data_IF_706838457445
#
_entry.id   IF_706838457445
#
_cell.length_a   1.000
_cell.length_b   1.000
_cell.length_c   1.000
_cell.angle_alpha   90.00
_cell.angle_beta   90.00
_cell.angle_gamma   90.00
#
_symmetry.space_group_name_H-M   'P 1'
#
loop_
_entity.id
_entity.type
_entity.pdbx_description
1 polymer ?
#
# COMPACT_ATOMS: atom_id res chain seq x y z
N UNK A 1 -13.85 -0.07 -0.38
CA UNK A 1 -12.81 -1.04 -0.73
C UNK A 1 -11.94 -1.45 0.40
N UNK A 2 -10.43 -2.53 0.29
CA UNK A 2 -9.84 -2.68 1.40
C UNK A 2 -8.66 -2.17 0.94
N UNK A 3 -7.83 -2.04 2.27
CA UNK A 3 -6.56 -2.20 2.32
C UNK A 3 -5.97 -3.48 1.78
N UNK A 4 -4.91 -3.82 1.36
CA UNK A 4 -4.00 -5.03 0.88
C UNK A 4 -2.27 -4.18 0.82
N UNK A 5 -1.89 -5.75 1.93
CA UNK A 5 -0.37 -5.56 1.69
C UNK A 5 0.05 -6.84 0.91
N UNK A 6 1.03 -6.93 -0.16
CA UNK A 6 1.39 -7.71 -1.30
C UNK A 6 2.69 -8.35 -0.86
N UNK A 7 2.88 -8.28 0.16
CA UNK A 7 4.12 -8.46 0.78
C UNK A 7 5.18 -9.79 1.24
N UNK A 8 3.90 -11.00 1.80
CA UNK A 8 3.99 -12.20 2.15
C UNK A 8 4.82 -13.18 1.36
N UNK A 9 5.81 -13.42 1.29
CA UNK A 9 6.86 -14.79 0.53
C UNK A 9 7.21 -15.48 1.42
N UNK A 10 6.92 -16.95 0.81
CA UNK A 10 6.65 -17.86 1.97
C UNK A 10 8.48 -19.15 1.44
N UNK A 11 8.32 -19.74 1.91
CA UNK A 11 9.69 -20.87 1.39
C UNK A 11 9.16 -22.09 0.84
N UNK A 12 7.54 -22.36 1.04
CA UNK A 12 6.90 -23.49 0.31
C UNK A 12 6.85 -23.29 -1.33
N UNK A 13 6.88 -21.68 -1.60
CA UNK A 13 6.38 -21.42 -2.69
C UNK A 13 7.76 -20.91 -3.53
N UNK A 14 8.20 -19.56 -2.66
CA UNK A 14 8.61 -19.09 -3.01
C UNK A 14 10.77 -19.08 -2.89
N UNK A 15 10.29 -20.05 -2.06
CA UNK A 15 12.09 -21.10 -1.74
C UNK A 15 12.54 -20.05 -0.50
N UNK A 16 12.19 -19.02 -0.18
CA UNK A 16 12.70 -17.98 1.16
C UNK A 16 11.66 -17.46 2.13
N UNK A 17 11.85 -17.30 3.31
CA UNK A 17 10.74 -16.71 3.69
C UNK A 17 11.15 -15.26 3.70
N UNK A 18 9.86 -14.96 3.59
CA UNK A 18 10.17 -12.93 3.37
C UNK A 18 10.38 -12.35 4.97
N UNK A 19 10.66 -11.29 4.38
CA UNK A 19 11.18 -10.07 6.08
C UNK A 19 9.57 -9.82 6.61
N UNK A 20 8.63 -9.62 6.05
CA UNK A 20 7.20 -10.02 6.62
C UNK A 20 6.70 -10.97 7.83
N UNK A 21 6.77 -12.19 7.42
CA UNK A 21 6.97 -13.31 8.46
C UNK A 21 8.38 -13.45 9.42
N UNK A 22 9.24 -12.70 9.24
CA UNK A 22 10.01 -12.58 10.51
C UNK A 22 10.77 -11.58 10.76
N UNK A 23 10.49 -10.33 10.35
CA UNK A 23 10.74 -9.19 10.73
C UNK A 23 11.90 -9.14 12.02
N UNK A 24 13.11 -9.60 11.05
CA UNK A 24 14.42 -10.19 11.55
C UNK A 24 14.62 -10.61 13.29
N UNK A 25 13.74 -11.27 13.46
CA UNK A 25 13.56 -11.69 15.10
C UNK A 25 12.71 -13.44 14.70
N UNK A 26 11.60 -13.60 14.15
CA UNK A 26 11.55 -14.78 14.37
C UNK A 26 11.93 -15.76 12.90
N UNK A 27 11.57 -17.16 13.04
CA UNK A 27 12.18 -17.80 12.34
C UNK A 27 11.33 -19.02 11.62
N UNK A 28 10.61 -19.02 10.68
CA UNK A 28 9.41 -19.65 10.23
C UNK A 28 9.98 -21.28 10.06
N UNK A 29 11.42 -21.31 10.01
CA UNK A 29 11.58 -22.91 10.12
C UNK A 29 11.19 -23.48 11.78
N UNK A 30 11.19 -23.07 12.39
CA UNK A 30 10.95 -23.44 13.52
C UNK A 30 9.20 -23.58 13.86
N UNK A 31 9.00 -24.63 14.24
CA UNK A 31 7.58 -25.57 14.12
C UNK A 31 7.12 -25.65 15.55
N UNK A 32 6.20 -25.20 16.28
CA UNK A 32 6.12 -25.33 17.54
C UNK A 32 5.13 -26.93 17.39
N UNK A 33 4.75 -27.15 18.95
CA UNK A 33 3.96 -28.82 19.25
C UNK A 33 2.35 -28.51 18.46
N UNK A 34 1.93 -27.60 17.88
CA UNK A 34 0.61 -27.38 17.04
C UNK A 34 0.93 -27.64 16.12
N UNK A 35 2.08 -27.52 15.14
CA UNK A 35 2.52 -27.61 13.99
C UNK A 35 2.23 -26.30 13.14
N UNK A 36 2.27 -24.83 14.13
CA UNK A 36 2.19 -23.55 13.41
C UNK A 36 3.61 -23.07 13.57
N UNK A 37 4.11 -22.49 12.43
CA UNK A 37 5.32 -21.88 12.03
C UNK A 37 6.09 -20.81 12.89
N UNK A 38 6.81 -20.22 13.60
CA UNK A 38 7.39 -19.26 14.34
C UNK A 38 7.37 -18.10 13.17
N UNK A 39 6.40 -17.11 13.23
CA UNK A 39 6.08 -15.92 12.42
C UNK A 39 5.76 -14.47 13.22
N UNK A 40 6.19 -13.29 12.32
CA UNK A 40 6.16 -12.03 13.43
C UNK A 40 4.76 -11.73 13.04
N UNK A 41 3.98 -12.42 13.62
CA UNK A 41 2.34 -11.77 13.94
C UNK A 41 1.95 -12.38 15.39
N UNK A 42 0.98 -11.61 15.72
CA UNK A 42 0.27 -12.03 16.89
C UNK A 42 -1.21 -13.04 16.74
N UNK A 43 -1.39 -12.85 15.72
CA UNK A 43 -2.69 -13.77 14.84
C UNK A 43 -2.34 -14.86 14.03
N UNK A 44 -2.42 -16.35 13.91
CA UNK A 44 -2.18 -17.14 12.99
C UNK A 44 -3.33 -17.15 11.93
N UNK A 45 -2.54 -17.25 10.50
CA UNK A 45 -3.28 -16.91 9.32
C UNK A 45 -4.06 -18.35 9.37
N UNK A 46 -5.45 -18.80 9.24
CA UNK A 46 -6.18 -19.98 9.05
C UNK A 46 -5.19 -20.81 7.59
N UNK A 47 -4.92 -20.13 6.52
CA UNK A 47 -4.37 -20.49 5.38
C UNK A 47 -2.64 -21.02 5.77
N UNK A 48 -2.29 -20.80 7.37
CA UNK A 48 -0.50 -20.45 7.75
C UNK A 48 0.01 -19.45 6.69
N UNK A 49 1.17 -19.13 6.79
CA UNK A 49 2.26 -18.22 6.26
C UNK A 49 2.12 -18.51 4.95
N UNK A 50 1.39 -17.75 4.58
CA UNK A 50 1.49 -17.57 2.66
C UNK A 50 2.43 -17.07 1.70
N UNK A 51 2.01 -17.22 0.41
CA UNK A 51 3.16 -16.51 -0.58
C UNK A 51 2.06 -15.32 -1.09
N UNK A 52 2.15 -14.03 -1.25
CA UNK A 52 1.67 -13.45 -1.85
C UNK A 52 1.70 -13.28 -3.58
N UNK A 53 1.99 -14.72 -3.94
CA UNK A 53 1.88 -14.72 -5.61
C UNK A 53 1.69 -15.99 -5.93
N UNK A 54 1.39 -16.61 -4.84
CA UNK A 54 0.06 -18.03 -4.79
C UNK A 54 -1.08 -17.80 -5.23
N UNK A 55 -1.27 -18.47 -7.27
CA UNK A 55 -2.43 -18.27 -7.50
C UNK A 55 -3.87 -19.25 -6.31
N UNK A 56 -3.49 -19.94 -5.61
CA UNK A 56 -4.74 -20.51 -4.59
C UNK A 56 -4.77 -19.16 -3.35
N UNK A 57 -3.86 -18.42 -2.78
CA UNK A 57 -3.80 -17.43 -2.06
C UNK A 57 -4.53 -16.11 -2.33
N UNK A 58 -3.81 -16.05 -3.77
CA UNK A 58 -4.60 -14.83 -4.40
C UNK A 58 -6.50 -14.80 -4.92
N UNK A 59 -6.55 -16.06 -4.91
CA UNK A 59 -7.53 -16.29 -5.55
C UNK A 59 -9.18 -16.25 -4.12
N UNK A 60 -8.20 -17.46 -3.89
CA UNK A 60 -9.15 -17.59 -1.92
C UNK A 60 -8.97 -15.81 -1.39
N UNK A 61 -8.23 -15.19 -1.73
CA UNK A 61 -8.17 -12.87 -0.93
C UNK A 61 -9.24 -13.03 -1.63
N UNK A 62 -9.73 -12.54 -3.11
CA UNK A 62 -10.34 -11.78 -3.41
C UNK A 62 -11.86 -12.59 -3.68
N UNK A 63 -11.93 -13.62 -3.44
CA UNK A 63 -13.49 -14.46 -3.03
C UNK A 63 -13.88 -14.37 -1.75
N UNK A 64 -13.11 -14.13 -0.34
CA UNK A 64 -13.31 -13.41 0.60
C UNK A 64 -13.49 -12.40 1.00
N UNK A 65 -12.99 -11.61 -0.21
CA UNK A 65 -13.52 -9.70 -0.29
C UNK A 65 -14.64 -10.35 -0.83
N UNK A 66 -15.15 -10.65 -1.90
CA UNK A 66 -16.41 -10.83 -2.77
C UNK A 66 -17.80 -11.10 -1.18
N UNK A 67 -16.92 -12.52 -0.46
CA UNK A 67 -18.48 -12.90 0.46
C UNK A 67 -18.59 -11.86 1.42
N UNK A 68 -17.39 -11.35 1.87
CA UNK A 68 -17.53 -9.69 2.44
C UNK A 68 -18.44 -8.54 2.30
N UNK A 69 -18.65 -9.01 0.78
CA UNK A 69 -19.17 -7.36 -0.05
C UNK A 69 -18.42 -6.59 -0.31
N UNK A 70 -16.93 -6.58 -0.35
CA UNK A 70 -16.20 -5.87 -0.69
C UNK A 70 -16.18 -5.90 -2.37
N UNK A 71 -16.26 -4.69 -2.58
CA UNK A 71 -16.12 -4.62 -4.23
C UNK A 71 -14.94 -3.91 -4.72
N UNK A 72 -13.76 -3.90 -4.07
CA UNK A 72 -12.32 -4.22 -4.39
C UNK A 72 -11.02 -3.16 -3.79
N UNK A 73 -10.06 -3.40 -3.92
CA UNK A 73 -8.82 -3.29 -3.41
C UNK A 73 -8.10 -2.41 -3.71
N UNK A 74 -7.46 -1.77 -2.76
CA UNK A 74 -6.40 -0.50 -2.28
C UNK A 74 -5.20 -1.40 -1.91
N UNK A 75 -4.41 -1.27 -2.93
CA UNK A 75 -2.73 -2.11 -2.67
C UNK A 75 -1.72 -1.36 -2.04
N UNK A 76 -0.92 -1.08 -1.07
CA UNK A 76 0.02 -0.88 -0.59
C UNK A 76 1.06 -1.00 -1.68
N UNK A 77 1.55 -0.06 -2.13
CA UNK A 77 2.85 0.12 -2.83
C UNK A 77 3.93 1.09 -2.94
N UNK A 78 4.90 0.06 -3.12
CA UNK A 78 6.02 0.95 -2.84
C UNK A 78 7.09 1.78 -3.95
N UNK A 79 6.41 1.14 -5.61
CA UNK A 79 7.22 1.37 -6.79
C UNK A 79 8.09 0.40 -7.49
N UNK A 80 8.22 0.24 -8.72
CA UNK A 80 9.03 -0.64 -9.50
C UNK A 80 10.15 -0.89 -8.39
N UNK A 81 11.17 -0.05 -8.51
CA UNK A 81 12.25 -0.54 -8.11
C UNK A 81 12.88 -1.40 -7.77
N UNK A 82 14.15 -1.94 -8.08
CA UNK A 82 14.60 -3.05 -7.39
C UNK A 82 15.71 -2.45 -6.46
N UNK A 83 14.76 -2.30 -5.16
CA UNK A 83 15.53 -1.63 -4.18
C UNK A 83 14.31 -2.19 -3.00
N UNK A 84 15.29 -2.81 -1.74
CA UNK A 84 14.38 -3.98 -0.67
C UNK A 84 13.46 -4.87 -1.39
N UNK A 85 12.26 -4.39 -0.91
CA UNK A 85 11.01 -5.91 -1.52
C UNK A 85 10.00 -4.93 -2.45
N UNK A 86 10.90 -3.55 -2.99
CA UNK A 86 9.35 -2.77 -3.85
C UNK A 86 9.01 -3.64 -4.84
N UNK A 87 10.08 -4.12 -6.18
CA UNK A 87 10.26 -4.89 -7.19
C UNK A 87 9.34 -6.37 -6.54
N UNK A 88 9.53 -6.88 -5.38
CA UNK A 88 9.04 -7.60 -5.12
C UNK A 88 7.24 -8.11 -4.87
N UNK A 89 6.85 -6.97 -4.45
CA UNK A 89 5.55 -6.04 -4.11
C UNK A 89 5.23 -5.93 -5.08
N UNK A 90 5.66 -5.14 -5.60
CA UNK A 90 5.05 -4.91 -7.66
C UNK A 90 4.60 -5.65 -8.36
N UNK A 91 5.46 -6.84 -8.62
CA UNK A 91 5.52 -8.15 -9.19
C UNK A 91 4.07 -8.52 -8.53
N UNK A 92 4.03 -8.67 -7.11
CA UNK A 92 2.99 -9.43 -6.73
C UNK A 92 1.37 -8.38 -6.39
N UNK A 93 1.50 -7.08 -6.44
CA UNK A 93 0.66 -6.65 -7.21
C UNK A 93 -0.13 -6.70 -7.97
N UNK A 94 0.85 -6.95 -9.17
CA UNK A 94 0.15 -7.26 -10.58
C UNK A 94 -0.24 -8.85 -10.72
N UNK A 95 0.64 -9.76 -9.80
CA UNK A 95 -0.23 -10.93 -9.63
C UNK A 95 -1.60 -10.96 -8.86
N UNK A 96 -1.75 -10.27 -8.05
CA UNK A 96 -3.05 -10.04 -7.28
C UNK A 96 -4.32 -9.14 -8.41
N UNK A 97 -3.75 -8.25 -9.21
CA UNK A 97 -4.74 -7.63 -10.19
C UNK A 97 -5.04 -8.92 -11.23
N UNK A 98 -4.77 -9.61 -11.41
CA UNK A 98 -5.13 -10.80 -12.35
C UNK A 98 -6.16 -11.87 -11.76
N UNK A 99 -6.40 -11.54 -10.48
CA UNK A 99 -7.45 -12.19 -9.89
C UNK A 99 -8.39 -11.10 -9.45
N UNK A 100 -8.31 -9.98 -9.40
CA UNK A 100 -9.40 -9.02 -8.98
C UNK A 100 -10.17 -8.37 -9.91
N UNK A 101 -9.34 -8.64 -11.24
CA UNK A 101 -10.50 -8.43 -12.51
C UNK A 101 -11.37 -9.46 -12.78
N UNK A 102 -10.89 -10.69 -12.81
CA UNK A 102 -11.46 -12.27 -12.74
C UNK A 102 -12.25 -11.89 -12.11
N UNK A 103 -12.82 -11.83 -10.55
CA UNK A 103 -13.56 -11.55 -9.73
C UNK A 103 -14.60 -10.38 -9.93
N UNK A 104 -14.38 -9.72 -11.03
CA UNK A 104 -14.85 -8.29 -11.20
C UNK A 104 -14.64 -7.30 -10.26
N UNK A 105 -13.58 -7.22 -8.91
CA UNK A 105 -13.36 -5.94 -8.16
C UNK A 105 -12.73 -5.42 -8.98
N UNK A 106 -13.05 -3.43 -8.57
CA UNK A 106 -11.83 -2.27 -8.87
C UNK A 106 -10.40 -2.59 -7.84
N UNK A 107 -9.98 -1.88 -8.45
CA UNK A 107 -8.77 -1.65 -7.48
C UNK A 107 -7.85 -0.61 -7.59
N UNK A 108 -6.85 -0.82 -7.29
CA UNK A 108 -6.50 0.99 -6.60
C UNK A 108 -5.06 1.15 -6.19
N UNK A 109 -4.39 2.11 -6.23
CA UNK A 109 -3.03 1.94 -5.56
C UNK A 109 -2.78 2.63 -4.34
N UNK A 110 -2.43 2.50 -3.53
CA UNK A 110 -1.80 3.70 -1.96
C UNK A 110 -0.51 3.85 -2.11
N UNK A 111 0.31 4.81 -2.65
CA UNK A 111 1.37 4.71 -2.90
C UNK A 111 2.51 5.23 -1.62
N UNK A 112 3.42 5.04 -1.52
CA UNK A 112 4.26 4.72 -0.29
C UNK A 112 5.53 5.86 -0.17
N UNK A 113 4.96 7.41 -0.46
CA UNK A 113 6.31 8.27 -0.80
C UNK A 113 7.54 8.50 0.26
N UNK A 114 7.14 7.57 1.43
CA UNK A 114 8.49 7.59 2.32
C UNK A 114 9.13 6.77 1.35
N UNK A 115 9.06 5.98 0.60
CA UNK A 115 10.27 5.26 -0.02
C UNK A 115 11.52 6.09 -0.61
N UNK A 116 11.02 6.58 -1.10
CA UNK A 116 12.23 7.90 -1.98
C UNK A 116 13.23 8.41 -0.76
N UNK A 117 12.52 7.97 0.31
CA UNK A 117 14.08 8.47 1.78
C UNK A 117 14.58 7.39 1.85
N UNK A 118 14.41 6.09 1.58
CA UNK A 118 14.89 4.73 1.95
C UNK A 118 15.36 4.53 0.71
N UNK A 119 15.35 5.02 -0.61
CA UNK A 119 16.38 4.90 -1.72
C UNK A 119 17.33 5.67 -1.24
N UNK A 120 17.07 6.89 -0.60
CA UNK A 120 18.24 8.22 -0.70
C UNK A 120 19.19 7.79 0.50
N UNK A 121 18.63 7.43 1.28
CA UNK A 121 19.35 6.40 2.62
C UNK A 121 20.06 5.19 1.97
N UNK A 122 19.99 4.50 0.82
CA UNK A 122 20.73 3.62 0.29
C UNK A 122 21.01 3.78 -0.94
N UNK A 123 21.21 5.04 -1.29
CA UNK A 123 22.29 6.03 -2.15
C UNK A 123 21.61 5.06 -3.55
N UNK A 124 20.20 4.75 -3.76
CA UNK A 124 19.63 4.34 -4.95
C UNK A 124 19.39 5.38 -5.79
N UNK A 125 19.24 6.62 -5.16
CA UNK A 125 19.25 8.19 -6.02
C UNK A 125 19.42 9.14 -5.16
N UNK A 126 19.26 10.33 -5.80
CA UNK A 126 20.33 11.33 -4.75
C UNK A 126 18.93 12.46 -4.64
N UNK A 127 18.85 13.38 -3.69
CA UNK A 127 17.84 14.06 -3.04
C UNK A 127 17.41 15.02 -4.02
N UNK A 128 18.49 15.21 -5.07
CA UNK A 128 17.99 16.37 -6.24
C UNK A 128 17.35 15.58 -7.25
N UNK A 129 17.29 14.24 -7.20
CA UNK A 129 16.54 13.37 -8.19
C UNK A 129 15.13 13.32 -8.37
N UNK A 130 14.71 13.20 -6.55
CA UNK A 130 13.46 13.04 -6.28
C UNK A 130 12.07 13.21 -6.91
N UNK A 131 12.25 14.34 -7.17
CA UNK A 131 10.82 14.95 -8.09
C UNK A 131 11.13 13.99 -9.51
N UNK A 132 11.98 14.12 -10.24
CA UNK A 132 12.64 13.43 -11.57
C UNK A 132 12.28 11.73 -11.12
N UNK A 133 12.38 11.35 -9.91
CA UNK A 133 12.31 10.32 -10.20
C UNK A 133 10.56 9.30 -9.90
N UNK A 134 10.01 9.87 -8.65
CA UNK A 134 8.69 10.39 -8.58
C UNK A 134 7.99 10.19 -9.85
N UNK A 135 8.23 11.26 -10.82
CA UNK A 135 7.23 11.46 -12.17
C UNK A 135 7.78 10.21 -12.81
N UNK A 136 8.77 9.98 -13.24
CA UNK A 136 9.11 8.41 -13.50
C UNK A 136 8.50 7.09 -12.90
N UNK A 137 8.25 7.26 -11.34
CA UNK A 137 7.41 6.30 -11.00
C UNK A 137 5.63 6.39 -11.44
N UNK A 138 5.23 7.76 -11.56
CA UNK A 138 3.84 8.27 -12.10
C UNK A 138 4.04 7.53 -13.73
N UNK A 139 4.74 7.71 -14.39
CA UNK A 139 4.53 7.23 -16.15
C UNK A 139 4.55 5.90 -15.62
N UNK A 140 5.27 5.25 -15.08
CA UNK A 140 4.98 3.44 -15.00
C UNK A 140 3.76 3.24 -14.56
N UNK A 141 2.97 4.27 -13.05
CA UNK A 141 1.71 3.66 -13.12
C UNK A 141 0.65 3.77 -14.10
N UNK A 142 0.98 5.14 -14.98
CA UNK A 142 0.22 5.65 -15.87
C UNK A 142 -0.01 4.67 -16.86
N UNK A 143 1.26 3.90 -17.42
CA UNK A 143 1.10 2.87 -18.26
C UNK A 143 0.75 1.64 -18.02
N UNK A 144 0.78 0.98 -16.41
CA UNK A 144 0.68 -0.09 -15.98
C UNK A 144 -0.55 -0.46 -15.07
N UNK A 145 -1.03 0.64 -14.91
CA UNK A 145 -2.42 0.58 -14.08
C UNK A 145 -3.73 1.46 -14.48
N UNK A 146 -3.36 3.09 -14.73
CA UNK A 146 -4.41 3.68 -15.49
C UNK A 146 -5.13 3.61 -16.43
N UNK A 147 -4.63 2.54 -17.76
CA UNK A 147 -5.34 2.43 -18.38
C UNK A 147 -6.33 1.05 -18.15
N UNK A 148 -6.55 0.47 -17.45
CA UNK A 148 -7.19 -0.65 -17.16
C UNK A 148 -8.21 -0.04 -16.56
N UNK A 149 -9.17 -0.90 -17.29
CA UNK A 149 -10.82 -0.47 -17.07
C UNK A 149 -10.93 -1.28 -15.50
N UNK A 150 -10.82 -2.13 -14.97
CA UNK A 150 -10.77 -2.54 -13.14
C UNK A 150 -10.39 -1.40 -12.68
N UNK A 151 -9.34 -0.20 -12.94
CA UNK A 151 -8.95 0.97 -11.61
C UNK A 151 -10.01 1.66 -11.66
N UNK A 152 -9.72 1.90 -10.17
CA UNK A 152 -11.16 2.44 -9.59
C UNK A 152 -10.92 4.22 -10.09
N UNK A 153 -12.17 4.78 -10.53
CA UNK A 153 -12.02 6.04 -11.17
C UNK A 153 -13.25 6.79 -10.32
N UNK A 154 -13.06 7.96 -10.66
CA UNK A 154 -13.91 9.41 -9.50
C UNK A 154 -13.99 9.99 -10.21
N UNK A 155 -15.36 10.25 -11.34
CA UNK A 155 -15.55 11.16 -12.31
C UNK A 155 -14.71 11.15 -13.69
N UNK A 156 -14.45 9.76 -13.97
CA UNK A 156 -13.10 9.38 -14.92
C UNK A 156 -11.85 10.10 -14.48
N UNK A 157 -11.85 10.19 -13.57
CA UNK A 157 -10.25 10.47 -13.17
C UNK A 157 -9.59 9.51 -12.31
N UNK A 158 -8.45 8.34 -12.60
CA UNK A 158 -8.26 7.12 -11.58
C UNK A 158 -7.85 7.57 -10.39
N UNK A 159 -8.32 7.07 -9.75
CA UNK A 159 -8.20 7.54 -8.25
C UNK A 159 -6.39 6.66 -7.42
N UNK A 160 -5.79 7.99 -6.95
CA UNK A 160 -4.40 7.04 -6.37
C UNK A 160 -4.45 7.82 -5.45
N UNK A 161 -4.05 6.86 -4.02
CA UNK A 161 -4.16 7.57 -3.15
C UNK A 161 -2.35 7.40 -2.46
N UNK A 162 -2.19 8.26 -1.51
CA UNK A 162 -0.94 8.23 -1.20
C UNK A 162 -0.86 7.98 0.62
N UNK A 163 0.56 7.00 1.52
CA UNK A 163 0.25 7.04 2.51
C UNK A 163 1.27 7.64 3.18
N UNK A 164 0.17 8.84 3.51
CA UNK A 164 1.45 10.14 3.93
C UNK A 164 0.65 11.35 3.15
N UNK A 165 1.28 12.54 3.05
CA UNK A 165 2.99 12.44 2.42
C UNK A 165 3.79 12.58 3.68
N UNK A 166 5.09 11.68 3.56
CA UNK A 166 6.00 11.46 4.54
C UNK A 166 7.75 11.84 4.10
N UNK A 167 7.37 12.40 2.53
CA UNK A 167 8.61 12.63 2.18
C UNK A 167 8.08 13.76 0.92
N UNK A 168 7.76 14.16 -0.09
CA UNK A 168 6.60 15.05 -0.71
C UNK A 168 5.74 15.76 0.37
N UNK A 169 5.98 16.60 0.95
CA UNK A 169 5.08 17.06 1.98
C UNK A 169 4.32 18.58 1.32
N UNK A 170 5.04 18.93 0.55
CA UNK A 170 4.26 20.35 -0.52
C UNK A 170 3.34 19.98 -1.48
N UNK A 171 2.55 20.93 -1.74
CA UNK A 171 1.54 20.71 -3.07
C UNK A 171 2.28 20.75 -4.20
N UNK A 172 3.08 21.85 -4.29
CA UNK A 172 4.06 21.70 -5.13
C UNK A 172 4.91 20.36 -5.69
N UNK A 173 5.22 20.15 -4.94
CA UNK A 173 5.67 18.65 -5.17
C UNK A 173 4.78 18.08 -6.03
N UNK A 174 3.93 17.34 -5.88
CA UNK A 174 2.88 16.69 -6.44
C UNK A 174 2.82 17.41 -7.53
N UNK A 175 1.69 18.68 -7.60
CA UNK A 175 1.73 19.40 -8.85
C UNK A 175 2.86 19.20 -9.72
N UNK A 176 4.28 19.00 -9.30
CA UNK A 176 5.46 18.75 -10.26
C UNK A 176 5.49 17.49 -10.44
N UNK A 177 4.95 16.33 -9.60
CA UNK A 177 4.92 14.92 -10.00
C UNK A 177 4.17 14.45 -11.56
N UNK A 178 2.93 15.13 -11.25
CA UNK A 178 2.03 15.07 -12.15
C UNK A 178 2.08 15.27 -13.28
N UNK A 179 2.63 16.44 -13.26
CA UNK A 179 3.09 17.41 -14.86
C UNK A 179 3.21 16.65 -15.91
N UNK A 180 3.75 15.34 -15.84
CA UNK A 180 4.42 14.32 -17.26
C UNK A 180 3.11 13.68 -17.29
N UNK A 181 2.13 13.36 -16.62
CA UNK A 181 1.06 12.24 -16.93
C UNK A 181 -0.07 13.49 -17.86
N UNK A 182 -0.63 12.41 -18.75
CA UNK A 182 -1.55 12.69 -19.69
C UNK A 182 -3.03 13.00 -19.37
N UNK A 183 -3.49 14.24 -19.61
CA UNK A 183 -4.39 15.14 -19.36
C UNK A 183 -5.70 14.45 -18.73
N UNK A 184 -5.71 13.16 -19.61
CA UNK A 184 -6.89 12.30 -19.12
C UNK A 184 -6.39 11.73 -17.90
N UNK A 185 -5.40 11.55 -17.45
CA UNK A 185 -4.30 10.28 -16.75
C UNK A 185 -4.80 11.17 -14.86
N UNK A 186 -4.20 12.37 -15.11
CA UNK A 186 -4.53 13.21 -13.83
C UNK A 186 -5.54 12.67 -12.70
N UNK A 187 -4.55 12.34 -11.47
CA UNK A 187 -5.65 11.30 -10.79
C UNK A 187 -6.37 12.40 -9.55
N UNK A 188 -7.15 11.67 -9.36
CA UNK A 188 -8.21 12.12 -8.12
C UNK A 188 -7.31 11.41 -6.82
N UNK A 189 -6.49 12.65 -6.23
CA UNK A 189 -5.65 12.05 -5.17
C UNK A 189 -6.19 11.67 -3.68
N UNK A 190 -5.75 11.40 -3.12
CA UNK A 190 -5.93 11.21 -1.87
C UNK A 190 -4.74 11.08 -0.65
N UNK A 191 -4.43 11.69 0.03
CA UNK A 191 -3.42 11.58 1.04
C UNK A 191 -3.76 11.27 2.82
N UNK A 192 -3.54 10.93 2.97
CA UNK A 192 -3.44 10.03 4.70
C UNK A 192 -3.50 11.33 5.72
N UNK A 193 -4.61 11.16 6.32
CA UNK A 193 -4.48 12.34 7.56
C UNK A 193 -5.14 13.62 7.06
N UNK A 194 -4.61 14.09 6.20
CA UNK A 194 -5.32 15.57 5.92
C UNK A 194 -5.06 15.67 4.52
N UNK A 195 -6.19 16.69 4.25
CA UNK A 195 -5.80 16.67 2.56
C UNK A 195 -5.19 17.94 2.30
N UNK A 196 -4.11 16.90 1.16
CA UNK A 196 -3.25 18.14 0.20
C UNK A 196 -3.57 19.59 -0.61
N UNK A 197 -4.34 20.24 -0.01
CA UNK A 197 -5.23 21.03 -1.25
C UNK A 197 -4.60 22.08 -1.94
N UNK A 198 -4.41 22.53 -3.49
CA UNK A 198 -5.51 21.72 -3.76
C UNK A 198 -5.41 20.66 -5.29
N UNK A 199 -3.87 20.38 -5.10
CA UNK A 199 -3.59 19.00 -5.54
C UNK A 199 -4.28 17.73 -5.46
N UNK A 200 -4.97 17.03 -3.79
CA UNK A 200 -5.49 16.73 -3.48
C UNK A 200 -7.53 16.71 -3.35
N UNK A 201 -7.60 15.54 -4.02
CA UNK A 201 -9.36 15.55 -4.03
C UNK A 201 -9.85 15.47 -2.47
N UNK A 202 -9.29 14.41 -1.80
CA UNK A 202 -9.73 14.39 -0.25
C UNK A 202 -8.70 13.58 0.55
N UNK A 203 -8.82 13.10 1.80
CA UNK A 203 -8.18 12.07 2.59
C UNK A 203 -8.79 11.09 2.72
N UNK A 204 -7.89 10.26 3.63
CA UNK A 204 -8.55 9.08 4.49
C UNK A 204 -7.83 8.78 5.59
N UNK A 205 -8.49 8.48 6.69
CA UNK A 205 -8.31 7.94 7.85
C UNK A 205 -7.14 6.91 7.65
N UNK A 206 -6.04 6.62 9.18
CA UNK A 206 -5.22 5.43 9.25
C UNK A 206 -5.17 4.78 10.66
N UNK A 207 -5.84 3.81 10.96
CA UNK A 207 -5.14 3.70 13.15
C UNK A 207 -4.00 4.38 13.24
N UNK A 208 -3.99 5.40 14.37
CA UNK A 208 -2.69 6.36 14.21
C UNK A 208 -1.88 5.52 15.25
N UNK A 209 -1.30 4.41 14.89
CA UNK A 209 -0.65 3.51 15.67
C UNK A 209 0.65 4.22 16.21
N UNK A 210 0.75 5.80 16.33
CA UNK A 210 2.12 6.29 16.76
C UNK A 210 1.88 7.26 18.26
N UNK A 211 -0.10 7.04 18.02
CA UNK A 211 -0.31 7.55 19.30
C UNK A 211 -0.33 6.26 20.44
N UNK A 212 -0.20 5.19 20.08
CA UNK A 212 -0.42 3.96 21.10
C UNK A 212 1.04 4.14 21.87
N UNK A 213 1.17 3.23 23.15
CA UNK A 213 2.07 3.83 24.34
C UNK A 213 1.76 3.38 25.46
N UNK A 214 1.84 3.78 26.69
CA UNK A 214 2.80 3.28 27.76
C UNK A 214 2.70 1.88 27.97
N UNK A 215 3.81 1.20 27.55
CA UNK A 215 4.21 0.16 27.63
C UNK A 215 2.98 -1.22 27.50
N UNK A 216 2.01 -0.67 27.08
CA UNK A 216 1.22 -1.41 26.53
C UNK A 216 0.51 -1.66 24.95
N UNK A 217 1.38 -0.77 24.49
CA UNK A 217 0.64 -0.18 23.08
C UNK A 217 -0.62 -0.08 22.66
N UNK A 218 -1.54 0.57 23.84
CA UNK A 218 -3.10 0.50 23.70
C UNK A 218 -3.24 1.98 23.18
N UNK A 219 -3.83 2.04 22.33
CA UNK A 219 -4.60 3.47 21.65
C UNK A 219 -5.68 3.68 22.81
N UNK A 220 -6.43 4.98 24.02
CA UNK A 220 -7.06 4.98 24.26
C UNK A 220 -8.32 5.24 23.32
N UNK A 221 -10.00 4.79 24.08
CA UNK A 221 -10.60 5.58 23.21
C UNK A 221 -10.79 6.84 22.62
N UNK A 222 -10.82 7.73 23.78
CA UNK A 222 -10.48 9.21 23.80
C UNK A 222 -9.53 9.98 22.98
N UNK A 223 -8.27 9.52 22.76
CA UNK A 223 -7.33 9.53 21.63
C UNK A 223 -7.55 9.06 20.43
N UNK A 224 -8.18 7.82 19.87
CA UNK A 224 -9.16 7.69 19.39
C UNK A 224 -9.95 8.58 18.23
N UNK A 225 -10.48 8.94 19.21
CA UNK A 225 -12.03 10.13 19.01
C UNK A 225 -11.34 11.45 18.67
N UNK A 226 -10.28 12.13 19.26
CA UNK A 226 -9.65 12.84 18.94
C UNK A 226 -8.86 13.20 17.87
N UNK A 227 -8.28 11.99 17.25
CA UNK A 227 -7.54 12.09 16.28
C UNK A 227 -8.73 12.36 15.17
N UNK A 228 -9.90 11.42 14.88
CA UNK A 228 -11.02 11.50 14.27
C UNK A 228 -11.71 12.81 13.64
N UNK A 229 -12.05 13.59 15.16
CA UNK A 229 -12.15 14.29 14.72
C UNK A 229 -11.62 15.76 14.33
N UNK A 230 -9.88 15.62 14.33
CA UNK A 230 -8.63 16.47 13.94
C UNK A 230 -8.86 16.14 12.29
N UNK A 231 -9.42 14.74 12.12
CA UNK A 231 -8.84 14.41 10.86
C UNK A 231 -10.25 14.96 9.42
N UNK A 232 -11.75 14.63 10.24
CA UNK A 232 -12.79 14.73 9.56
C UNK A 232 -13.16 17.03 9.23
N UNK A 233 -11.71 17.58 10.51
CA UNK A 233 -11.49 18.75 10.04
C UNK A 233 -10.78 19.16 8.73
N UNK A 234 -9.92 18.21 8.58
CA UNK A 234 -8.29 18.36 7.99
C UNK A 234 -8.50 17.89 6.60
N UNK A 235 -9.64 16.89 5.96
CA UNK A 235 -10.22 16.00 4.94
C UNK A 235 -11.18 16.50 4.41
N UNK A 236 -12.05 17.65 4.75
CA UNK A 236 -13.09 18.72 4.51
C UNK A 236 -12.54 19.60 3.98
N UNK A 237 -11.46 19.97 4.49
CA UNK A 237 -11.01 21.33 4.19
C UNK A 237 -10.09 21.82 3.12
#
# INVERSE_FOLDING_TARGET
MVHYMPWFVSQPYSGSWGWHWTMNYFNPNIVNTNGEQAIASWYYPLIGPYDSVDPAVLEYHVLLMKLAGIDGVIVDWYGPDNFNDYAVNNQRTLALFNYTRKAGLKFSLCYEDQTIQQEINGNYITAGAAISHAQKTMLYVQTNFFTDASFLRLSNAPVLLNFGPQYFKNNSDWVSIFSVLNATNQPAFFTEDNRLSPVGTGAFDWPPMGLSGGGTNTLPPAQLQSYLVSFDQKAGG
#
